data_IF_777020640505
#
_entry.id   IF_777020640505
#
_cell.length_a   1.000
_cell.length_b   1.000
_cell.length_c   1.000
_cell.angle_alpha   90.00
_cell.angle_beta   90.00
_cell.angle_gamma   90.00
#
_symmetry.space_group_name_H-M   'P 1'
#
loop_
_entity.id
_entity.type
_entity.pdbx_description
1 polymer ?
#
# COMPACT_ATOMS: atom_id res chain seq x y z
N UNK A 1 6.35 -20.15 15.31
CA UNK A 1 6.69 -19.02 14.37
C UNK A 1 5.54 -18.92 13.64
N UNK A 2 4.37 -17.94 14.27
CA UNK A 2 2.82 -17.94 14.03
C UNK A 2 2.96 -17.15 13.14
N UNK A 3 2.11 -17.71 11.77
CA UNK A 3 1.85 -17.07 10.71
C UNK A 3 1.34 -15.30 10.81
N UNK A 4 2.18 -14.57 10.70
CA UNK A 4 1.65 -13.00 10.78
C UNK A 4 0.92 -12.72 9.13
N UNK A 5 -0.49 -12.49 9.45
CA UNK A 5 -1.16 -12.36 8.18
C UNK A 5 -1.40 -10.79 8.09
N UNK A 6 0.07 -10.22 7.60
CA UNK A 6 0.60 -8.94 7.40
C UNK A 6 -1.07 -8.03 6.60
N UNK A 7 -1.03 -7.24 7.10
CA UNK A 7 -2.48 -6.28 5.86
C UNK A 7 -1.53 -5.35 5.12
N UNK A 8 -1.96 -5.06 3.81
CA UNK A 8 -2.10 -4.49 3.13
C UNK A 8 -3.37 -3.37 3.21
N UNK A 9 -2.61 -1.88 3.69
CA UNK A 9 -3.76 -0.96 3.15
C UNK A 9 -3.62 -0.86 0.90
N UNK A 10 -4.51 -1.65 0.99
CA UNK A 10 -5.26 -1.85 -0.19
C UNK A 10 -6.45 -0.68 0.00
N UNK A 11 -6.20 0.38 -0.27
CA UNK A 11 -7.38 1.47 -0.31
C UNK A 11 -8.12 0.97 -1.25
N UNK A 12 -9.07 -0.35 -1.28
CA UNK A 12 -9.74 -0.12 -2.73
C UNK A 12 -10.54 1.03 -2.76
N UNK A 13 -9.75 0.89 -4.16
CA UNK A 13 -9.94 2.16 -5.41
C UNK A 13 -11.47 2.69 -4.86
N UNK A 14 -11.63 3.71 -4.27
CA UNK A 14 -12.58 4.43 -3.74
C UNK A 14 -14.14 4.66 -4.77
N UNK A 15 -14.91 3.70 -4.53
CA UNK A 15 -15.90 3.40 -5.84
C UNK A 15 -16.52 4.29 -6.26
N UNK A 16 -15.87 5.67 -6.23
CA UNK A 16 -16.97 6.74 -6.80
C UNK A 16 -16.57 7.23 -7.91
N UNK A 17 -14.72 7.04 -8.26
CA UNK A 17 -14.40 7.27 -9.33
C UNK A 17 -14.40 6.37 -9.88
N UNK A 18 -14.10 5.00 -9.78
CA UNK A 18 -14.01 3.97 -10.32
C UNK A 18 -15.54 3.61 -10.98
N UNK A 19 -16.24 3.96 -10.47
CA UNK A 19 -17.86 3.51 -10.91
C UNK A 19 -18.41 4.69 -11.96
N UNK A 20 -16.91 5.73 -12.03
CA UNK A 20 -17.77 6.81 -13.34
C UNK A 20 -17.00 5.85 -14.47
N UNK A 21 -16.86 5.13 -14.38
CA UNK A 21 -16.08 4.00 -15.22
C UNK A 21 -17.16 3.34 -16.05
N UNK A 22 -18.41 2.89 -15.10
CA UNK A 22 -19.52 1.89 -15.20
C UNK A 22 -20.53 2.59 -16.80
N UNK A 23 -19.92 2.21 -17.76
CA UNK A 23 -20.22 1.38 -18.95
C UNK A 23 -19.39 2.20 -19.98
N UNK A 24 -18.98 1.66 -21.23
CA UNK A 24 -18.45 1.55 -21.76
C UNK A 24 -18.95 1.88 -23.15
N UNK A 25 -20.43 2.32 -22.73
CA UNK A 25 -20.82 3.64 -23.58
C UNK A 25 -20.70 4.14 -24.22
N UNK A 26 -19.98 5.38 -23.73
CA UNK A 26 -19.01 6.53 -24.09
C UNK A 26 -17.72 5.93 -25.34
N UNK A 27 -16.89 4.82 -24.80
CA UNK A 27 -16.02 4.60 -25.70
C UNK A 27 -16.59 4.42 -27.26
N UNK A 28 -17.48 4.04 -27.02
CA UNK A 28 -18.32 3.63 -28.98
C UNK A 28 -18.88 5.13 -29.29
N UNK A 29 -20.05 5.82 -28.45
CA UNK A 29 -20.30 7.23 -29.34
C UNK A 29 -19.09 8.21 -29.62
N UNK A 30 -17.67 7.73 -28.61
CA UNK A 30 -16.56 8.98 -29.13
C UNK A 30 -15.46 8.55 -30.34
N UNK A 31 -15.82 6.65 -30.36
CA UNK A 31 -14.68 6.27 -31.56
C UNK A 31 -15.78 6.49 -32.95
N UNK A 32 -17.03 6.93 -32.69
CA UNK A 32 -18.09 7.41 -34.02
C UNK A 32 -17.97 9.12 -34.20
N UNK A 33 -17.55 10.07 -33.05
CA UNK A 33 -17.61 11.53 -33.53
C UNK A 33 -16.91 11.74 -34.27
N UNK A 34 -18.08 12.43 -35.48
CA UNK A 34 -17.81 13.30 -36.82
C UNK A 34 -18.49 13.70 -37.55
N UNK A 35 -19.25 15.03 -37.38
CA UNK A 35 -20.38 15.58 -37.70
C UNK A 35 -20.81 15.79 -39.39
N UNK A 36 -22.06 15.19 -38.96
CA UNK A 36 -23.08 14.55 -40.00
C UNK A 36 -24.37 14.79 -40.31
N UNK A 37 -24.95 14.76 -41.21
CA UNK A 37 -26.33 15.16 -41.00
C UNK A 37 -27.43 13.54 -40.55
N UNK A 38 -28.73 13.68 -40.13
CA UNK A 38 -29.48 12.75 -39.51
C UNK A 38 -29.47 11.31 -40.44
N UNK A 39 -29.08 10.09 -40.14
CA UNK A 39 -29.48 9.07 -40.75
C UNK A 39 -30.80 8.31 -40.73
N UNK A 40 -31.61 8.46 -41.41
CA UNK A 40 -32.89 7.95 -41.23
C UNK A 40 -32.65 6.64 -41.33
N UNK A 41 -33.00 5.49 -40.27
CA UNK A 41 -32.85 4.16 -39.94
C UNK A 41 -34.14 3.21 -39.33
N UNK A 42 -33.99 2.58 -39.44
CA UNK A 42 -34.98 2.11 -38.19
C UNK A 42 -34.01 1.17 -36.83
N UNK A 43 -34.01 1.22 -35.97
CA UNK A 43 -33.14 1.02 -34.84
C UNK A 43 -33.91 -0.32 -33.88
N UNK A 44 -32.90 -0.71 -33.52
CA UNK A 44 -33.54 -2.00 -32.10
C UNK A 44 -32.84 -1.66 -31.34
N UNK A 45 -33.43 -2.03 -29.88
CA UNK A 45 -32.89 -1.86 -28.43
C UNK A 45 -32.26 -3.38 -27.62
N UNK A 46 -31.57 -2.97 -27.94
CA UNK A 46 -30.84 -4.82 -27.00
C UNK A 46 -30.56 -4.55 -25.33
N UNK A 47 -31.13 -5.15 -24.60
CA UNK A 47 -30.61 -5.18 -23.03
C UNK A 47 -29.43 -6.08 -22.88
N UNK A 48 -28.26 -5.81 -22.08
CA UNK A 48 -27.51 -6.60 -21.85
C UNK A 48 -28.05 -6.57 -20.60
N UNK A 49 -27.93 -8.21 -19.96
CA UNK A 49 -27.78 -8.80 -18.76
C UNK A 49 -26.61 -8.98 -18.54
N UNK A 50 -27.04 -8.72 -16.58
CA UNK A 50 -25.39 -8.91 -15.94
C UNK A 50 -25.89 -10.40 -15.22
N UNK A 51 -24.94 -11.60 -15.43
CA UNK A 51 -25.20 -12.81 -15.01
C UNK A 51 -24.99 -12.75 -13.47
N UNK A 52 -24.15 -11.64 -13.17
CA UNK A 52 -23.80 -11.65 -11.38
C UNK A 52 -24.87 -11.29 -10.52
N UNK A 53 -25.74 -10.97 -11.36
CA UNK A 53 -26.77 -10.09 -10.17
C UNK A 53 -28.07 -10.71 -10.67
N UNK A 54 -27.86 -12.02 -10.86
CA UNK A 54 -28.90 -12.89 -11.43
C UNK A 54 -29.91 -12.70 -12.71
N UNK A 55 -29.27 -12.22 -14.03
CA UNK A 55 -29.36 -11.60 -14.97
C UNK A 55 -30.08 -10.37 -15.15
N UNK A 56 -29.65 -9.76 -14.24
CA UNK A 56 -30.38 -8.01 -14.10
C UNK A 56 -30.29 -7.69 -15.23
N UNK A 57 -31.17 -6.61 -15.85
CA UNK A 57 -30.57 -6.15 -17.17
C UNK A 57 -30.03 -5.07 -16.70
N UNK A 58 -28.39 -4.58 -17.16
CA UNK A 58 -27.61 -3.72 -16.85
C UNK A 58 -27.40 -2.53 -17.94
N UNK A 59 -27.83 -2.72 -18.94
CA UNK A 59 -27.00 -1.74 -20.25
C UNK A 59 -28.15 -1.83 -21.44
N UNK A 60 -29.17 -1.07 -21.94
CA UNK A 60 -29.57 -0.71 -23.36
C UNK A 60 -28.86 -0.29 -24.05
N UNK A 61 -28.17 -1.03 -25.51
CA UNK A 61 -27.27 -0.59 -26.60
C UNK A 61 -28.70 -0.57 -27.74
N UNK A 62 -28.61 0.29 -28.80
CA UNK A 62 -29.41 0.70 -29.32
C UNK A 62 -28.42 0.82 -30.88
N UNK A 63 -29.08 -0.58 -31.47
CA UNK A 63 -28.14 -0.23 -33.10
C UNK A 63 -29.47 -0.13 -34.30
N UNK A 64 -28.61 -0.50 -35.24
CA UNK A 64 -29.34 -0.19 -37.00
C UNK A 64 -29.94 -1.66 -36.49
N UNK A 65 -31.66 -1.55 -37.18
CA UNK A 65 -32.77 -2.81 -36.63
C UNK A 65 -31.85 -4.44 -37.34
N UNK A 66 -31.14 -3.95 -38.24
CA UNK A 66 -30.58 -5.31 -39.41
C UNK A 66 -29.43 -6.02 -39.12
N UNK A 67 -29.21 -5.03 -38.14
CA UNK A 67 -27.59 -5.44 -37.08
C UNK A 67 -27.72 -6.86 -36.57
N UNK A 68 -27.04 -7.22 -36.45
CA UNK A 68 -26.33 -8.33 -35.52
C UNK A 68 -25.45 -7.87 -34.04
N UNK A 69 -26.10 -8.47 -33.03
CA UNK A 69 -25.63 -7.80 -31.72
C UNK A 69 -25.51 -8.91 -30.64
N UNK A 70 -24.13 -9.05 -30.54
CA UNK A 70 -23.38 -10.04 -29.05
C UNK A 70 -23.29 -9.59 -28.00
N UNK A 71 -23.20 -9.21 -27.05
CA UNK A 71 -22.61 -8.52 -25.78
C UNK A 71 -22.89 -9.25 -24.49
N UNK A 72 -22.40 -8.67 -23.52
CA UNK A 72 -22.12 -9.30 -21.99
C UNK A 72 -21.49 -8.42 -21.17
N UNK A 73 -21.75 -8.50 -20.36
CA UNK A 73 -20.77 -7.74 -18.61
C UNK A 73 -19.84 -8.81 -18.04
N UNK A 74 -18.50 -8.23 -18.93
CA UNK A 74 -17.46 -8.47 -18.14
C UNK A 74 -17.11 -8.29 -16.89
N UNK A 75 -16.42 -8.71 -16.06
CA UNK A 75 -15.10 -8.12 -14.83
C UNK A 75 -13.79 -8.69 -14.93
N UNK A 76 -13.29 -7.55 -14.88
CA UNK A 76 -11.41 -7.92 -14.88
C UNK A 76 -11.37 -9.35 -13.26
N UNK A 77 -10.57 -10.22 -14.11
CA UNK A 77 -9.86 -10.72 -12.57
C UNK A 77 -8.78 -9.69 -11.70
N UNK A 78 -8.54 -8.84 -12.78
CA UNK A 78 -7.35 -8.14 -12.25
C UNK A 78 -7.94 -6.57 -11.78
N UNK A 79 -7.75 -5.87 -10.38
CA UNK A 79 -8.21 -4.64 -10.33
C UNK A 79 -9.26 -4.08 -9.28
N UNK A 80 -9.87 -3.36 -10.18
CA UNK A 80 -11.19 -3.17 -9.29
C UNK A 80 -12.73 -4.23 -9.46
N UNK A 81 -12.60 -5.12 -10.36
CA UNK A 81 -13.33 -5.99 -10.58
C UNK A 81 -14.94 -5.29 -11.09
N UNK A 82 -14.51 -3.90 -11.52
CA UNK A 82 -15.58 -3.05 -12.14
C UNK A 82 -16.19 -4.09 -13.32
N UNK A 83 -17.81 -3.89 -13.50
CA UNK A 83 -18.71 -4.48 -14.67
C UNK A 83 -18.21 -3.51 -15.48
N UNK A 84 -17.82 -4.25 -17.07
CA UNK A 84 -17.72 -3.22 -18.34
C UNK A 84 -18.53 -3.95 -19.01
N UNK A 85 -19.01 -3.67 -19.83
CA UNK A 85 -19.61 -3.90 -21.41
C UNK A 85 -18.79 -4.20 -22.33
N UNK A 86 -18.79 -5.22 -22.77
CA UNK A 86 -18.16 -6.11 -23.91
C UNK A 86 -19.40 -6.46 -25.09
N UNK A 87 -19.06 -5.23 -25.99
CA UNK A 87 -19.86 -6.23 -27.02
C UNK A 87 -19.63 -5.86 -28.49
N UNK A 88 -20.16 -6.54 -29.51
CA UNK A 88 -20.23 -6.34 -31.02
C UNK A 88 -21.25 -6.24 -31.69
N UNK A 89 -21.73 -5.08 -32.49
CA UNK A 89 -22.42 -5.30 -33.19
C UNK A 89 -22.59 -5.25 -34.97
N UNK A 90 -22.87 -5.50 -35.77
CA UNK A 90 -22.63 -5.55 -37.70
C UNK A 90 -23.58 -6.07 -38.32
N UNK A 91 -23.36 -5.40 -39.34
CA UNK A 91 -24.53 -5.31 -40.33
C UNK A 91 -24.73 -6.66 -40.91
N UNK A 92 -25.41 -6.66 -42.17
CA UNK A 92 -25.95 -8.34 -42.49
C UNK A 92 -24.68 -8.76 -43.25
N UNK A 93 -23.77 -7.91 -43.97
CA UNK A 93 -22.58 -8.11 -44.97
C UNK A 93 -21.43 -8.07 -44.04
N UNK A 94 -21.36 -7.87 -42.62
CA UNK A 94 -20.30 -8.19 -41.79
C UNK A 94 -19.28 -7.64 -41.97
N UNK A 95 -18.89 -6.52 -42.86
CA UNK A 95 -18.55 -5.63 -43.09
C UNK A 95 -18.10 -4.66 -42.31
N UNK A 96 -19.33 -3.58 -42.03
CA UNK A 96 -19.29 -3.11 -40.86
C UNK A 96 -20.27 -3.48 -39.96
N UNK A 97 -19.33 -2.69 -38.67
CA UNK A 97 -19.36 -3.01 -37.20
C UNK A 97 -19.40 -2.19 -36.28
N UNK A 98 -19.76 -1.97 -35.54
CA UNK A 98 -19.10 -1.78 -33.76
C UNK A 98 -18.59 -2.39 -32.99
N UNK A 99 -17.31 -1.94 -32.15
CA UNK A 99 -16.90 -3.34 -30.97
C UNK A 99 -16.59 -2.45 -29.68
N UNK A 100 -16.84 -3.20 -28.45
CA UNK A 100 -16.25 -2.97 -27.23
C UNK A 100 -15.45 -4.19 -26.62
N UNK A 101 -14.18 -4.12 -27.06
CA UNK A 101 -13.70 -5.35 -26.75
C UNK A 101 -13.27 -5.61 -25.49
N UNK A 102 -12.88 -6.54 -24.79
CA UNK A 102 -12.70 -6.79 -23.00
C UNK A 102 -11.24 -6.17 -22.89
N UNK A 103 -11.75 -5.38 -21.78
CA UNK A 103 -10.56 -4.34 -21.07
C UNK A 103 -9.55 -4.84 -20.69
N UNK A 104 -8.31 -4.49 -20.82
CA UNK A 104 -7.08 -5.05 -20.18
C UNK A 104 -6.99 -4.55 -19.18
N UNK A 105 -6.15 -5.22 -18.47
CA UNK A 105 -5.23 -4.43 -17.09
C UNK A 105 -4.18 -5.02 -16.53
N UNK A 106 -3.38 -3.90 -16.15
CA UNK A 106 -2.36 -4.32 -15.57
C UNK A 106 -1.13 -3.41 -14.48
N UNK A 107 -0.30 -4.05 -13.85
CA UNK A 107 0.21 -3.09 -12.60
C UNK A 107 1.46 -3.06 -12.69
N UNK A 108 1.97 -1.60 -12.68
CA UNK A 108 3.23 -1.46 -13.07
C UNK A 108 3.95 -0.87 -11.19
N UNK A 109 5.16 -0.74 -10.76
CA UNK A 109 5.63 -0.72 -9.52
C UNK A 109 7.18 -0.63 -9.46
N UNK A 110 7.40 0.48 -9.28
CA UNK A 110 9.09 0.44 -9.27
C UNK A 110 9.65 -0.42 -7.96
N UNK A 111 9.37 -0.88 -7.14
CA UNK A 111 9.75 -1.46 -5.92
C UNK A 111 8.60 -2.92 -5.65
N UNK A 112 9.26 -4.07 -6.12
CA UNK A 112 8.40 -4.91 -6.46
C UNK A 112 7.76 -5.61 -4.72
N UNK A 113 8.30 -5.21 -3.64
CA UNK A 113 7.13 -5.63 -2.36
C UNK A 113 5.99 -5.18 -2.34
N UNK A 114 5.59 -4.15 -3.69
CA UNK A 114 4.18 -3.57 -3.66
C UNK A 114 3.29 -4.81 -4.34
N UNK A 115 4.17 -5.43 -5.13
CA UNK A 115 2.98 -6.77 -5.96
C UNK A 115 2.44 -7.73 -4.47
N UNK A 116 3.96 -8.10 -4.18
CA UNK A 116 3.07 -9.17 -2.96
C UNK A 116 2.43 -8.27 -1.51
N UNK A 117 2.36 -7.14 -1.60
CA UNK A 117 1.73 -5.90 -0.57
C UNK A 117 0.12 -6.23 -0.92
N UNK A 118 0.50 -5.58 -2.42
CA UNK A 118 -1.07 -5.29 -2.98
C UNK A 118 -1.53 -6.40 -3.35
N UNK A 119 -1.21 -7.74 -3.23
CA UNK A 119 -1.94 -8.90 -3.19
C UNK A 119 -2.02 -8.93 -5.26
N UNK A 120 -1.43 -8.34 -6.12
CA UNK A 120 -1.38 -8.32 -7.09
C UNK A 120 -1.67 -9.54 -8.27
N UNK A 121 -1.72 -10.57 -7.60
CA UNK A 121 -1.62 -11.88 -8.00
C UNK A 121 -3.07 -12.33 -8.57
N UNK A 122 -3.46 -12.52 -9.60
CA UNK A 122 -2.95 -13.15 -10.67
C UNK A 122 -2.63 -11.98 -12.23
N UNK A 123 -2.33 -10.83 -11.51
CA UNK A 123 -2.60 -9.65 -12.53
C UNK A 123 -0.82 -9.93 -13.59
N UNK A 124 -0.89 -9.07 -14.84
CA UNK A 124 -0.36 -8.93 -15.90
C UNK A 124 0.73 -7.77 -14.94
N UNK A 125 2.20 -7.24 -14.85
CA UNK A 125 2.71 -6.96 -14.91
C UNK A 125 3.71 -5.90 -15.75
N UNK A 126 3.19 -4.71 -16.54
CA UNK A 126 4.14 -4.04 -17.82
C UNK A 126 4.18 -2.69 -17.06
N UNK A 127 5.36 -2.21 -18.09
CA UNK A 127 5.56 -1.04 -17.95
C UNK A 127 4.60 0.36 -17.78
N UNK A 128 4.33 1.10 -16.88
CA UNK A 128 2.97 2.42 -17.40
C UNK A 128 3.05 2.69 -19.07
N UNK A 129 2.38 2.92 -19.79
CA UNK A 129 2.56 3.40 -20.87
C UNK A 129 1.31 4.41 -21.13
N UNK A 130 1.44 4.92 -22.18
CA UNK A 130 0.64 5.97 -22.85
C UNK A 130 -0.38 5.72 -23.72
N UNK A 131 -1.72 5.98 -24.00
CA UNK A 131 -2.35 5.82 -25.25
C UNK A 131 -1.82 5.98 -26.98
N UNK A 132 -1.19 6.98 -26.80
CA UNK A 132 0.17 6.80 -28.08
C UNK A 132 1.26 5.97 -27.98
N UNK A 133 1.37 5.24 -27.18
CA UNK A 133 2.91 4.41 -26.88
C UNK A 133 2.41 2.93 -27.55
N UNK A 134 1.02 2.54 -27.13
CA UNK A 134 0.39 1.68 -26.81
C UNK A 134 -0.76 1.08 -28.24
N UNK A 135 -1.00 2.11 -28.41
CA UNK A 135 -2.54 2.51 -29.69
C UNK A 135 -2.19 1.35 -30.68
N UNK A 136 -1.08 1.65 -31.20
CA UNK A 136 -0.53 1.25 -32.74
C UNK A 136 -0.29 -0.65 -32.73
N UNK A 137 0.38 -0.30 -31.69
CA UNK A 137 0.71 -2.21 -31.45
C UNK A 137 -0.43 -2.76 -30.64
N UNK A 138 -0.95 -2.39 -30.09
CA UNK A 138 -2.28 -2.93 -29.99
C UNK A 138 -3.38 -3.49 -31.18
N UNK A 139 -3.64 -2.05 -32.12
CA UNK A 139 -3.80 -2.65 -33.00
C UNK A 139 -3.80 -3.70 -33.89
N UNK A 140 -2.10 -3.67 -34.20
CA UNK A 140 -1.62 -4.46 -35.72
C UNK A 140 -2.15 -6.36 -34.57
N UNK A 141 -1.61 -6.14 -33.04
CA UNK A 141 -2.12 -7.10 -32.60
C UNK A 141 -3.42 -8.00 -32.55
N UNK A 142 -4.09 -7.21 -32.49
CA UNK A 142 -5.52 -7.57 -32.66
C UNK A 142 -6.16 -7.87 -33.74
N UNK A 143 -5.54 -7.62 -34.89
CA UNK A 143 -6.14 -7.15 -36.63
C UNK A 143 -4.33 -8.33 -37.35
N UNK A 144 -4.77 -9.03 -37.32
CA UNK A 144 -3.37 -9.98 -37.78
C UNK A 144 -3.46 -9.59 -39.29
N UNK A 145 -2.21 -9.07 -39.78
CA UNK A 145 -1.99 -8.23 -41.04
C UNK A 145 -2.46 -6.70 -41.25
N UNK A 146 -2.96 -6.42 -39.93
CA UNK A 146 -3.12 -4.78 -40.31
C UNK A 146 -2.34 -4.04 -40.57
N UNK A 147 -2.21 -2.77 -41.34
CA UNK A 147 -1.47 -1.40 -41.83
C UNK A 147 -2.14 -0.53 -40.69
N UNK A 148 -1.01 -0.01 -39.99
CA UNK A 148 -1.70 1.72 -39.71
C UNK A 148 -1.50 2.45 -40.40
N UNK A 149 -2.77 2.91 -41.02
CA UNK A 149 -2.25 4.00 -41.87
C UNK A 149 -2.50 5.52 -41.17
N UNK A 150 -2.76 5.38 -39.98
CA UNK A 150 -2.74 7.22 -38.83
C UNK A 150 -3.34 7.07 -37.90
N UNK A 151 -2.70 8.19 -37.24
CA UNK A 151 -3.24 8.22 -35.79
C UNK A 151 -4.07 9.32 -35.63
N UNK A 152 -5.28 9.48 -35.94
CA UNK A 152 -5.81 10.93 -36.40
C UNK A 152 -6.14 11.31 -34.81
N UNK A 153 -5.97 13.05 -34.82
CA UNK A 153 -5.88 13.17 -33.19
C UNK A 153 -8.08 13.10 -32.82
N UNK A 154 -8.05 13.40 -31.52
CA UNK A 154 -9.48 13.32 -31.31
C UNK A 154 -10.70 14.18 -32.15
N UNK A 155 -11.56 14.00 -32.27
CA UNK A 155 -12.66 15.16 -32.35
C UNK A 155 -12.82 16.45 -31.57
N UNK A 156 -13.24 17.41 -32.25
CA UNK A 156 -13.44 18.45 -31.06
C UNK A 156 -14.73 18.11 -29.85
N UNK A 157 -15.48 17.46 -29.80
CA UNK A 157 -16.31 16.83 -29.48
C UNK A 157 -15.52 15.52 -28.62
N UNK A 158 -14.63 15.02 -29.06
CA UNK A 158 -14.10 13.58 -27.90
C UNK A 158 -12.74 14.28 -27.22
N UNK A 159 -12.58 15.28 -27.65
CA UNK A 159 -11.54 15.88 -27.01
C UNK A 159 -12.01 16.93 -25.90
N UNK A 160 -13.52 17.23 -26.11
CA UNK A 160 -14.22 17.98 -24.97
C UNK A 160 -14.56 17.08 -24.12
N UNK A 161 -14.91 15.85 -24.39
CA UNK A 161 -15.54 14.63 -23.14
C UNK A 161 -14.25 14.22 -22.27
N UNK A 162 -12.92 13.70 -23.03
CA UNK A 162 -11.73 13.47 -22.03
C UNK A 162 -11.40 14.19 -21.14
N UNK A 163 -11.48 16.00 -21.91
CA UNK A 163 -11.30 16.60 -20.78
C UNK A 163 -12.28 17.53 -19.48
N UNK A 164 -13.66 16.86 -19.62
CA UNK A 164 -14.17 17.11 -18.98
C UNK A 164 -14.49 15.91 -17.92
N UNK A 165 -14.07 14.52 -18.37
CA UNK A 165 -14.15 13.20 -17.76
C UNK A 165 -12.82 13.37 -16.98
N UNK A 166 -11.22 14.09 -17.37
CA UNK A 166 -9.99 14.28 -16.43
C UNK A 166 -10.57 15.12 -15.51
N UNK A 167 -11.37 16.18 -15.57
CA UNK A 167 -11.37 17.26 -15.04
C UNK A 167 -12.56 16.61 -13.48
N UNK A 168 -13.32 15.80 -14.08
CA UNK A 168 -14.24 14.86 -12.70
C UNK A 168 -13.98 14.36 -12.51
N UNK A 169 -13.10 13.57 -12.47
CA UNK A 169 -11.85 12.48 -12.35
C UNK A 169 -11.05 13.24 -11.37
N UNK A 170 -10.45 14.23 -11.37
CA UNK A 170 -9.58 14.77 -11.10
C UNK A 170 -10.07 15.30 -9.76
N UNK A 171 -11.27 16.01 -9.94
CA UNK A 171 -12.22 16.32 -8.84
C UNK A 171 -12.53 15.92 -8.05
N UNK A 172 -13.08 14.45 -8.12
CA UNK A 172 -12.81 13.29 -7.90
C UNK A 172 -11.95 13.32 -5.98
N UNK A 173 -10.90 12.49 -6.44
CA UNK A 173 -9.77 12.56 -6.21
C UNK A 173 -9.07 13.73 -5.24
N UNK A 174 -9.40 14.91 -6.26
CA UNK A 174 -9.18 16.29 -5.01
C UNK A 174 -10.09 15.89 -3.85
N UNK A 175 -11.21 15.93 -3.90
CA UNK A 175 -11.79 15.53 -2.77
C UNK A 175 -11.27 14.18 -1.95
N UNK A 176 -11.43 12.91 -2.41
CA UNK A 176 -11.71 11.95 -1.72
C UNK A 176 -9.84 11.89 -1.13
N UNK A 177 -9.07 12.71 -1.52
CA UNK A 177 -7.36 13.19 -1.03
C UNK A 177 -7.51 13.99 -0.16
N UNK A 178 -8.43 14.83 0.33
CA UNK A 178 -8.08 15.96 1.88
C UNK A 178 -7.70 15.74 2.74
N UNK A 179 -8.50 14.22 3.29
CA UNK A 179 -7.66 13.29 4.63
C UNK A 179 -6.48 12.68 4.52
N UNK A 180 -5.69 12.94 2.94
CA UNK A 180 -4.84 11.88 2.98
C UNK A 180 -3.77 12.85 3.20
N UNK A 181 -2.07 12.57 3.44
CA UNK A 181 -0.89 13.17 3.54
C UNK A 181 -0.35 13.04 2.26
N UNK A 182 0.05 14.02 1.55
CA UNK A 182 0.55 14.01 -0.05
C UNK A 182 1.23 12.99 -0.44
N UNK A 183 2.06 12.20 0.64
CA UNK A 183 2.61 10.81 -0.25
C UNK A 183 1.25 10.14 -0.40
N UNK A 184 0.65 10.14 0.40
CA UNK A 184 -0.81 9.00 0.79
C UNK A 184 -1.88 9.31 -0.13
N UNK A 185 -1.48 10.30 -0.96
CA UNK A 185 -2.57 10.43 -2.49
C UNK A 185 -2.88 9.29 -3.23
N UNK A 186 -3.84 9.63 -3.91
CA UNK A 186 -4.28 8.98 -5.00
C UNK A 186 -4.28 9.29 -6.16
N UNK A 187 -4.01 9.08 -7.33
CA UNK A 187 -3.88 10.12 -8.94
C UNK A 187 -4.24 9.56 -9.42
N UNK A 188 -5.35 9.93 -10.41
CA UNK A 188 -5.73 9.60 -11.61
C UNK A 188 -5.91 9.96 -12.99
N UNK A 189 -5.21 9.40 -14.23
CA UNK A 189 -4.96 10.49 -15.15
C UNK A 189 -5.73 9.46 -16.14
N UNK A 190 -5.97 10.05 -17.64
CA UNK A 190 -7.06 9.57 -18.22
C UNK A 190 -6.29 10.04 -20.03
N UNK A 191 -5.68 9.44 -20.50
CA UNK A 191 -4.93 9.53 -21.89
C UNK A 191 -5.77 8.30 -23.28
N UNK A 192 -5.75 8.78 -24.10
CA UNK A 192 -6.74 8.36 -25.48
C UNK A 192 -6.51 8.92 -26.42
N UNK A 193 -6.11 7.62 -27.57
CA UNK A 193 -5.47 7.59 -28.88
C UNK A 193 -6.37 6.95 -29.72
N UNK A 194 -6.45 7.29 -30.93
CA UNK A 194 -6.88 6.86 -32.05
C UNK A 194 -6.12 6.51 -33.24
N UNK A 195 -6.59 5.25 -33.91
CA UNK A 195 -5.65 4.62 -34.49
C UNK A 195 -6.95 3.53 -36.52
N UNK A 196 -6.32 4.64 -37.21
CA UNK A 196 -7.19 3.84 -37.97
C UNK A 196 -5.84 3.08 -38.49
N UNK A 197 -6.54 1.73 -39.58
CA UNK A 197 -5.96 0.42 -39.78
C UNK A 197 -6.71 -0.04 -40.53
N UNK A 198 -5.87 -0.51 -41.71
CA UNK A 198 -6.39 -1.04 -42.98
C UNK A 198 -5.91 -2.63 -42.97
N UNK A 199 -6.94 -3.38 -43.46
CA UNK A 199 -6.71 -4.91 -43.13
C UNK A 199 -7.56 -5.87 -44.33
N UNK A 200 -7.34 -6.88 -44.45
CA UNK A 200 -8.11 -7.61 -45.42
C UNK A 200 -9.01 -8.62 -43.95
N UNK A 201 -10.42 -8.87 -44.19
CA UNK A 201 -11.28 -9.27 -43.54
C UNK A 201 -12.37 -9.80 -44.54
N UNK A 202 -12.23 -11.51 -44.11
CA UNK A 202 -13.33 -12.31 -44.76
C UNK A 202 -13.29 -12.17 -46.11
N UNK A 203 -11.56 -12.04 -46.81
CA UNK A 203 -11.77 -11.54 -48.50
C UNK A 203 -11.81 -10.25 -49.24
N UNK A 204 -12.11 -9.15 -47.91
CA UNK A 204 -12.64 -7.96 -48.57
C UNK A 204 -11.85 -6.97 -47.75
N UNK A 205 -11.19 -5.72 -48.19
CA UNK A 205 -10.00 -4.79 -47.83
C UNK A 205 -11.36 -3.81 -47.29
N UNK A 206 -11.06 -3.68 -45.57
CA UNK A 206 -11.42 -3.10 -44.81
C UNK A 206 -10.72 -1.72 -44.09
N UNK A 207 -11.31 -0.95 -43.61
CA UNK A 207 -10.37 0.30 -42.78
C UNK A 207 -11.28 -0.10 -41.50
N UNK A 208 -10.78 0.34 -40.37
CA UNK A 208 -11.16 0.08 -38.86
C UNK A 208 -10.35 1.42 -38.11
N UNK A 209 -11.40 2.35 -37.69
CA UNK A 209 -10.98 3.29 -36.46
C UNK A 209 -11.01 2.50 -35.08
N UNK A 210 -9.83 1.96 -34.33
CA UNK A 210 -9.72 1.84 -33.43
C UNK A 210 -9.45 3.21 -32.38
N UNK A 211 -10.34 3.31 -31.23
CA UNK A 211 -10.02 4.37 -30.26
C UNK A 211 -9.57 3.20 -28.77
N UNK A 212 -8.28 3.74 -28.04
CA UNK A 212 -7.44 3.41 -27.15
C UNK A 212 -7.80 4.44 -25.91
N UNK A 213 -8.17 3.77 -24.89
CA UNK A 213 -8.72 4.86 -23.62
C UNK A 213 -7.67 4.00 -22.70
N UNK A 214 -6.61 5.09 -22.25
CA UNK A 214 -5.73 4.53 -21.27
C UNK A 214 -5.96 5.04 -19.96
N UNK A 215 -6.32 5.06 -19.11
CA UNK A 215 -7.01 4.58 -17.84
C UNK A 215 -5.83 4.76 -16.72
N UNK A 216 -5.12 5.51 -16.34
CA UNK A 216 -3.94 4.98 -15.09
C UNK A 216 -4.40 5.97 -13.93
N UNK A 217 -4.21 5.01 -12.54
CA UNK A 217 -4.65 5.02 -11.74
C UNK A 217 -3.21 5.03 -11.11
N UNK A 218 -2.80 5.99 -10.20
CA UNK A 218 -1.60 6.00 -9.08
C UNK A 218 -1.86 5.94 -7.43
N UNK A 219 -1.72 4.69 -7.08
CA UNK A 219 -2.00 4.34 -5.87
C UNK A 219 -1.36 4.05 -4.71
N UNK A 220 -0.94 4.55 -3.73
CA UNK A 220 0.08 4.51 -2.56
C UNK A 220 -0.16 2.77 -2.07
N UNK A 221 0.84 2.38 -1.77
CA UNK A 221 1.02 1.08 -1.02
C UNK A 221 2.21 0.95 0.10
N UNK A 222 1.51 0.69 1.52
CA UNK A 222 1.80 0.22 2.00
C UNK A 222 3.41 -0.55 2.52
N UNK A 223 4.44 -0.23 2.48
CA UNK A 223 5.47 -1.29 2.11
C UNK A 223 6.15 -1.22 3.73
N UNK A 224 6.98 -2.23 3.80
CA UNK A 224 7.79 -2.49 5.22
C UNK A 224 9.06 -2.61 4.53
N UNK A 225 9.79 -2.46 5.15
CA UNK A 225 11.68 -2.59 5.33
C UNK A 225 12.34 -2.98 6.79
N UNK A 226 13.07 -3.73 6.12
CA UNK A 226 14.40 -4.06 7.74
C UNK A 226 15.11 -3.12 7.85
N UNK A 227 15.16 -2.43 8.41
CA UNK A 227 16.24 -1.36 8.37
C UNK A 227 17.53 -1.93 9.23
N UNK A 228 18.49 -1.00 9.38
CA UNK A 228 19.94 -1.65 9.04
C UNK A 228 20.48 -1.88 10.78
N UNK A 229 19.27 -1.74 11.75
CA UNK A 229 18.74 -1.96 12.99
C UNK A 229 17.83 -4.13 13.08
N UNK A 230 17.57 -4.20 12.04
CA UNK A 230 16.71 -5.22 11.87
C UNK A 230 15.10 -4.80 12.24
N UNK A 231 14.75 -3.92 12.62
CA UNK A 231 13.71 -3.18 12.95
C UNK A 231 12.68 -2.94 11.72
N UNK A 232 11.47 -3.20 11.83
CA UNK A 232 10.70 -2.93 10.73
C UNK A 232 10.55 -1.55 10.59
N UNK A 233 10.63 -0.61 9.25
CA UNK A 233 10.36 0.51 9.10
C UNK A 233 8.96 0.23 8.13
N UNK A 234 7.76 1.10 8.21
CA UNK A 234 7.22 1.15 7.20
C UNK A 234 7.46 2.24 6.42
N UNK A 235 7.27 2.12 5.15
CA UNK A 235 7.47 3.31 3.94
C UNK A 235 5.89 3.51 3.19
N UNK A 236 6.01 4.51 1.92
CA UNK A 236 5.02 4.44 1.12
C UNK A 236 5.82 4.21 0.01
N UNK A 237 5.27 2.96 -0.86
CA UNK A 237 5.76 3.03 -2.22
C UNK A 237 4.59 3.67 -3.00
N UNK A 238 4.74 3.73 -4.57
CA UNK A 238 3.73 4.05 -5.81
C UNK A 238 3.43 2.50 -6.37
N UNK A 239 2.38 1.98 -6.53
CA UNK A 239 1.69 1.26 -7.27
C UNK A 239 0.31 1.75 -8.70
N UNK A 240 0.98 1.64 -9.80
CA UNK A 240 0.32 2.25 -11.03
C UNK A 240 -0.30 1.14 -11.39
N UNK A 241 -1.81 2.00 -11.45
CA UNK A 241 -2.43 0.25 -12.33
C UNK A 241 -3.26 1.48 -13.63
N UNK A 242 -2.99 0.08 -14.95
CA UNK A 242 -3.00 0.37 -15.65
C UNK A 242 -4.41 -0.32 -16.57
N UNK A 243 -5.72 0.59 -16.60
CA UNK A 243 -7.09 0.33 -17.40
C UNK A 243 -7.05 0.75 -18.65
N UNK A 244 -6.82 -0.24 -19.91
CA UNK A 244 -6.93 -0.51 -21.24
C UNK A 244 -8.39 -0.66 -21.63
N UNK A 245 -9.25 0.60 -22.24
CA UNK A 245 -10.48 -0.08 -23.04
C UNK A 245 -10.09 -0.25 -24.51
N UNK A 246 -10.75 -0.64 -24.99
CA UNK A 246 -10.49 -0.82 -26.43
C UNK A 246 -12.14 -0.63 -27.43
N UNK A 247 -12.39 0.34 -28.05
CA UNK A 247 -13.11 0.50 -28.76
C UNK A 247 -13.05 0.69 -30.31
N UNK A 248 -14.00 -0.01 -31.32
CA UNK A 248 -13.49 -0.06 -32.34
C UNK A 248 -15.10 0.44 -33.77
N UNK A 249 -14.75 0.85 -34.67
CA UNK A 249 -15.61 0.68 -35.93
C UNK A 249 -15.00 0.70 -37.12
N UNK A 250 -15.37 -0.23 -37.45
CA UNK A 250 -15.09 -0.83 -38.97
C UNK A 250 -16.06 -0.79 -39.99
N UNK A 251 -15.87 -0.42 -41.43
CA UNK A 251 -16.17 -0.67 -42.75
C UNK A 251 -15.17 -0.86 -43.98
N UNK A 252 -16.22 -0.97 -44.99
CA UNK A 252 -15.22 -1.48 -46.15
C UNK A 252 -14.59 0.10 -46.46
N UNK A 253 -13.55 -0.53 -47.26
CA UNK A 253 -12.11 0.59 -47.56
C UNK A 253 -12.82 1.45 -48.40
N UNK A 254 -12.59 2.65 -47.77
CA UNK A 254 -13.30 4.13 -48.22
C UNK A 254 -14.40 4.85 -47.84
N UNK A 255 -14.77 3.85 -46.86
CA UNK A 255 -16.42 4.07 -46.21
C UNK A 255 -16.34 4.48 -44.42
N UNK A 256 -14.91 4.79 -44.17
CA UNK A 256 -14.98 4.58 -42.60
C UNK A 256 -15.77 6.05 -41.99
N UNK A 257 -15.20 7.11 -42.40
CA UNK A 257 -15.46 8.64 -42.23
C UNK A 257 -16.51 8.60 -42.56
N UNK A 258 -17.67 7.85 -43.65
CA UNK A 258 -19.50 8.38 -43.53
C UNK A 258 -19.83 7.74 -42.75
N UNK A 259 -19.21 5.73 -42.45
CA UNK A 259 -19.62 5.60 -41.37
C UNK A 259 -19.55 5.45 -39.58
N UNK A 260 -18.60 6.35 -39.55
CA UNK A 260 -18.41 6.97 -38.35
C UNK A 260 -19.48 8.14 -38.39
N UNK A 261 -19.71 8.85 -38.94
CA UNK A 261 -20.85 10.16 -38.43
C UNK A 261 -22.18 9.56 -38.87
N UNK A 262 -22.19 8.09 -39.60
CA UNK A 262 -23.86 8.01 -39.66
C UNK A 262 -24.20 7.21 -38.50
N UNK A 263 -23.02 6.01 -37.70
CA UNK A 263 -23.45 5.55 -36.26
C UNK A 263 -23.09 6.63 -35.31
N UNK A 264 -22.55 7.77 -35.11
CA UNK A 264 -23.06 8.96 -33.79
C UNK A 264 -24.22 9.12 -33.86
N UNK A 265 -25.24 9.35 -34.66
CA UNK A 265 -26.38 9.29 -34.57
C UNK A 265 -27.36 8.29 -33.90
N UNK A 266 -26.85 7.10 -34.42
CA UNK A 266 -27.76 5.71 -34.77
C UNK A 266 -27.54 5.01 -33.03
N UNK A 267 -26.63 4.76 -32.76
CA UNK A 267 -25.83 4.22 -31.67
C UNK A 267 -25.58 5.23 -30.64
N UNK A 268 -26.63 4.25 -29.54
CA UNK A 268 -27.03 4.78 -28.18
C UNK A 268 -26.25 4.07 -27.09
N UNK A 269 -25.65 3.83 -25.99
CA UNK A 269 -25.36 3.02 -25.11
C UNK A 269 -25.97 3.97 -23.97
N UNK A 270 -27.10 2.96 -22.88
CA UNK A 270 -27.65 3.81 -21.78
C UNK A 270 -27.42 2.67 -20.44
N UNK A 271 -26.90 3.21 -19.60
CA UNK A 271 -26.93 2.62 -18.32
C UNK A 271 -28.14 2.27 -17.64
N UNK A 272 -29.04 1.03 -16.97
CA UNK A 272 -29.92 1.01 -16.65
C UNK A 272 -29.66 1.48 -15.46
N UNK A 273 -30.85 2.27 -14.43
CA UNK A 273 -29.88 3.17 -13.23
C UNK A 273 -30.34 2.22 -12.11
N UNK A 274 -31.20 1.37 -12.14
CA UNK A 274 -31.65 0.34 -10.98
C UNK A 274 -30.24 -0.46 -10.70
N UNK A 275 -29.42 -1.16 -12.18
CA UNK A 275 -28.70 -1.86 -12.16
C UNK A 275 -27.50 -0.93 -11.51
N UNK A 276 -26.98 0.27 -12.07
CA UNK A 276 -26.01 1.27 -12.15
C UNK A 276 -26.30 1.09 -9.87
N UNK A 277 -27.07 1.29 -9.51
CA UNK A 277 -27.63 1.33 -8.02
C UNK A 277 -26.85 -0.20 -7.33
N UNK A 278 -27.26 -0.84 -7.75
CA UNK A 278 -27.25 -2.64 -7.47
C UNK A 278 -25.20 -2.92 -7.18
N UNK A 279 -24.68 -2.17 -8.27
CA UNK A 279 -23.24 -2.23 -8.67
C UNK A 279 -22.79 -1.33 -7.40
N UNK A 280 -23.46 -0.44 -7.39
CA UNK A 280 -23.10 1.17 -6.23
C UNK A 280 -23.12 0.02 -4.67
N UNK A 281 -24.30 -0.19 -4.49
CA UNK A 281 -24.01 -0.96 -3.04
C UNK A 281 -23.44 -2.41 -3.07
N UNK A 282 -23.00 -2.96 -3.69
CA UNK A 282 -22.42 -4.03 -4.07
C UNK A 282 -21.36 -3.42 -3.67
N UNK A 283 -20.49 -2.57 -4.50
CA UNK A 283 -19.36 -1.84 -3.90
C UNK A 283 -18.99 -1.64 -2.65
N UNK A 284 -19.85 -0.62 -2.07
CA UNK A 284 -20.18 -0.13 -0.93
C UNK A 284 -20.45 -0.51 0.29
N UNK A 285 -21.01 -2.44 0.00
CA UNK A 285 -20.69 -3.31 0.99
C UNK A 285 -19.14 -4.19 1.08
N UNK A 286 -18.98 -4.20 -0.29
CA UNK A 286 -17.39 -4.67 -0.17
C UNK A 286 -16.59 -3.70 0.21
N UNK A 287 -16.74 -2.24 0.48
CA UNK A 287 -15.73 -1.54 0.93
C UNK A 287 -16.12 -1.46 2.54
N UNK A 288 -17.11 -1.37 2.87
CA UNK A 288 -17.56 -1.85 4.24
C UNK A 288 -17.14 -2.56 5.21
N UNK A 289 -16.87 -3.96 4.55
CA UNK A 289 -16.24 -5.14 4.95
C UNK A 289 -14.61 -4.48 5.40
N UNK A 290 -14.32 -4.36 3.93
CA UNK A 290 -12.51 -4.29 3.83
C UNK A 290 -12.01 -2.84 5.13
N UNK A 291 -13.39 -2.14 5.52
CA UNK A 291 -13.05 -1.23 6.40
C UNK A 291 -13.27 -1.61 7.69
N UNK A 292 -13.91 -2.71 8.23
CA UNK A 292 -14.28 -2.90 9.71
C UNK A 292 -12.84 -3.91 9.24
N UNK A 293 -12.85 -4.51 8.60
CA UNK A 293 -11.23 -5.49 8.68
C UNK A 293 -10.03 -4.32 8.69
N UNK A 294 -9.72 -3.68 8.14
CA UNK A 294 -9.07 -2.54 8.70
C UNK A 294 -9.20 -1.94 10.47
N UNK A 295 -10.56 -1.74 10.36
CA UNK A 295 -11.12 -1.19 11.78
C UNK A 295 -10.45 -2.20 13.04
N UNK A 296 -10.64 -3.33 13.19
CA UNK A 296 -10.55 -4.83 14.01
C UNK A 296 -8.79 -5.01 13.71
N UNK A 297 -7.80 -5.03 12.92
CA UNK A 297 -6.70 -4.97 12.77
C UNK A 297 -6.14 -4.04 13.28
N UNK A 298 -6.32 -2.78 13.25
CA UNK A 298 -5.61 -1.41 13.72
C UNK A 298 -5.73 -1.42 15.12
N UNK A 299 -7.35 -2.25 15.66
CA UNK A 299 -7.37 -2.27 17.53
C UNK A 299 -6.38 -3.22 18.03
N UNK A 300 -6.30 -4.30 16.78
CA UNK A 300 -5.22 -5.49 17.54
C UNK A 300 -3.79 -4.95 17.55
N UNK A 301 -3.36 -3.99 16.59
CA UNK A 301 -2.33 -3.56 16.47
C UNK A 301 -2.06 -2.49 17.88
N UNK A 302 -2.59 -1.68 17.93
CA UNK A 302 -2.84 -0.42 19.10
C UNK A 302 -2.41 -1.47 20.47
N UNK A 303 -3.38 -2.25 20.51
CA UNK A 303 -3.07 -3.17 21.73
C UNK A 303 -1.81 -4.02 22.00
N UNK A 304 -1.22 -4.96 20.74
CA UNK A 304 -0.02 -4.86 21.08
C UNK A 304 1.26 -4.07 21.10
N UNK A 305 1.10 -3.33 20.55
CA UNK A 305 1.93 -1.65 21.09
C UNK A 305 2.13 -1.42 22.33
N UNK A 306 0.89 -1.46 22.75
CA UNK A 306 0.79 -0.89 24.35
C UNK A 306 1.29 -2.12 25.29
N UNK A 307 1.11 -3.19 24.81
CA UNK A 307 1.49 -4.31 25.12
C UNK A 307 3.29 -4.62 25.59
N UNK A 308 3.60 -4.01 24.08
CA UNK A 308 4.96 -4.43 23.73
C UNK A 308 5.94 -2.88 24.65
N UNK A 309 4.81 -2.02 24.92
CA UNK A 309 5.38 -0.45 25.64
C UNK A 309 5.63 -1.01 26.84
N UNK A 310 4.17 -1.95 27.75
CA UNK A 310 4.24 -2.05 28.70
C UNK A 310 5.42 -2.60 29.15
N UNK A 311 6.21 -3.70 28.58
CA UNK A 311 7.17 -4.98 28.00
C UNK A 311 8.60 -4.16 28.18
N UNK A 312 8.52 -2.80 27.27
CA UNK A 312 9.84 -2.48 27.95
C UNK A 312 10.15 -1.64 28.41
N UNK A 313 8.90 -0.66 28.90
CA UNK A 313 8.96 -0.17 30.53
C UNK A 313 9.72 -1.16 31.68
N UNK A 314 9.38 -1.92 31.34
CA UNK A 314 9.16 -2.80 32.62
C UNK A 314 10.78 -3.45 32.83
N UNK A 315 11.33 -4.26 31.68
CA UNK A 315 12.28 -4.53 31.39
C UNK A 315 13.50 -3.09 31.44
N UNK A 316 13.48 -1.70 31.15
CA UNK A 316 13.93 -0.48 31.52
C UNK A 316 14.43 -0.21 33.47
N UNK A 317 13.14 -0.82 33.61
CA UNK A 317 13.15 -0.46 35.37
C UNK A 317 13.49 -1.19 36.14
N UNK A 318 13.80 -2.46 35.46
CA UNK A 318 14.92 -3.74 35.82
C UNK A 318 16.04 -3.38 35.60
N UNK A 319 16.54 -2.93 34.47
CA UNK A 319 17.35 -2.59 34.35
C UNK A 319 18.11 -1.56 35.35
N UNK A 320 17.49 -0.60 35.44
CA UNK A 320 17.53 0.30 36.39
C UNK A 320 17.87 0.32 38.07
N UNK A 321 16.78 -0.73 38.16
CA UNK A 321 16.98 -1.70 39.83
C UNK A 321 18.34 -2.36 39.71
N UNK A 322 18.73 -3.34 38.75
CA UNK A 322 19.93 -3.76 38.78
C UNK A 322 21.32 -2.74 38.87
N UNK A 323 20.96 -2.06 37.99
CA UNK A 323 22.16 -0.45 38.28
C UNK A 323 22.49 0.34 39.40
N UNK A 324 21.07 0.31 39.65
CA UNK A 324 21.41 0.62 41.36
C UNK A 324 21.51 -0.28 42.50
N UNK A 325 21.15 -1.63 42.46
CA UNK A 325 21.97 -2.73 43.14
C UNK A 325 23.45 -2.76 43.03
N UNK A 326 23.80 -3.03 41.71
CA UNK A 326 25.10 -2.89 41.32
C UNK A 326 26.00 -1.93 41.95
N UNK A 327 25.79 -0.55 42.00
CA UNK A 327 25.98 0.21 42.58
C UNK A 327 25.95 0.15 43.93
N UNK A 328 25.08 -0.23 44.75
CA UNK A 328 25.44 -0.26 45.87
C UNK A 328 26.75 -1.40 46.71
N UNK A 329 26.46 -2.43 45.98
CA UNK A 329 27.16 -3.56 46.15
C UNK A 329 28.80 -2.78 45.76
N UNK A 330 28.82 -2.75 45.02
CA UNK A 330 30.14 -1.69 44.37
C UNK A 330 30.62 -0.92 45.82
N UNK A 331 29.97 -0.30 46.20
CA UNK A 331 29.99 0.87 47.24
C UNK A 331 30.29 0.56 48.77
N UNK A 332 29.80 -0.69 48.46
CA UNK A 332 29.92 -1.45 49.94
C UNK A 332 30.99 -2.43 50.04
N UNK A 333 31.61 -2.96 48.92
CA UNK A 333 32.81 -3.93 48.70
C UNK A 333 33.67 -2.48 48.88
N UNK A 334 33.74 -1.36 48.04
CA UNK A 334 34.73 -0.40 48.68
C UNK A 334 35.19 -0.17 49.82
N UNK A 335 33.90 0.46 50.63
CA UNK A 335 33.88 0.78 51.94
C UNK A 335 34.61 -0.20 53.19
N UNK A 336 34.29 -1.61 52.54
CA UNK A 336 34.98 -2.82 52.86
C UNK A 336 36.50 -2.87 53.13
N UNK A 337 36.87 -2.58 51.66
CA UNK A 337 37.97 -2.94 51.47
C UNK A 337 38.75 -1.60 51.61
N UNK A 338 38.25 -0.42 52.07
CA UNK A 338 38.59 0.73 52.79
C UNK A 338 38.79 0.68 54.56
N UNK A 339 38.06 -0.12 55.00
CA UNK A 339 38.66 -0.44 56.37
C UNK A 339 39.42 -1.42 56.57
N UNK A 340 39.69 -2.71 55.71
CA UNK A 340 40.49 -3.15 55.63
C UNK A 340 41.89 -2.76 55.52
N UNK A 341 42.54 -1.59 54.57
CA UNK A 341 43.69 -1.03 54.49
C UNK A 341 43.68 0.20 55.38
N UNK A 342 42.56 0.32 55.78
CA UNK A 342 42.93 1.29 57.52
C UNK A 342 42.86 0.28 58.49
N UNK A 343 42.62 -0.80 58.69
CA UNK A 343 43.08 -1.37 60.39
C UNK A 343 44.41 -2.19 59.48
N UNK A 344 44.84 -2.44 58.41
CA UNK A 344 46.20 -2.64 57.78
C UNK A 344 46.99 -1.28 58.48
N UNK A 345 46.82 0.25 58.54
CA UNK A 345 47.70 1.04 58.24
C UNK A 345 47.76 1.39 59.95
N UNK A 346 46.63 1.61 60.63
CA UNK A 346 46.53 1.20 62.17
C UNK A 346 47.97 0.17 62.58
N UNK A 347 47.92 -0.92 62.39
CA UNK A 347 48.48 -1.85 62.41
C UNK A 347 50.45 -1.86 61.84
N UNK A 348 50.82 -1.19 61.27
CA UNK A 348 51.70 -0.36 60.49
C UNK A 348 51.95 0.64 61.37
N UNK A 349 51.10 1.49 61.87
CA UNK A 349 51.81 2.40 62.36
C UNK A 349 52.31 1.83 64.03
N UNK A 350 51.50 1.50 64.54
CA UNK A 350 51.87 0.57 65.58
C UNK A 350 53.07 -0.44 65.87
N UNK A 351 53.35 -0.66 64.53
CA UNK A 351 54.45 -1.28 64.38
C UNK A 351 55.63 -0.17 64.31
N UNK A 352 55.55 0.66 63.40
CA UNK A 352 56.56 1.61 63.38
C UNK A 352 56.68 2.59 64.33
N UNK A 353 55.72 2.91 65.43
CA UNK A 353 55.47 3.52 66.51
C UNK A 353 56.33 2.53 67.65
N UNK A 354 56.77 1.65 68.26
CA UNK A 354 56.72 0.50 68.44
C UNK A 354 55.69 0.89 69.48
N UNK A 355 54.49 0.69 69.74
CA UNK A 355 53.72 0.89 70.34
C UNK A 355 52.88 -0.35 70.23
N UNK A 356 52.53 -0.76 71.74
CA UNK A 356 51.62 -2.46 71.89
C UNK A 356 50.27 -1.86 72.51
N UNK A 357 49.09 -2.66 71.82
CA UNK A 357 47.71 -1.98 72.33
C UNK A 357 47.37 -3.10 73.16
N UNK A 358 46.78 -2.88 74.16
CA UNK A 358 46.36 -3.89 75.60
C UNK A 358 44.94 -3.79 75.92
N UNK A 359 44.03 -4.42 75.76
CA UNK A 359 42.97 -4.17 76.35
C UNK A 359 42.55 -5.24 77.44
N UNK A 360 42.46 -4.44 78.76
CA UNK A 360 42.47 -5.33 80.43
C UNK A 360 41.36 -6.00 80.01
N UNK A 361 41.63 -7.78 80.39
CA UNK A 361 40.27 -8.71 80.16
C UNK A 361 39.34 -8.34 81.29
N UNK A 362 39.55 -7.81 82.85
CA UNK A 362 38.47 -7.32 83.80
C UNK A 362 37.50 -6.61 83.42
N UNK A 363 38.04 -5.35 83.10
CA UNK A 363 37.72 -4.02 83.03
C UNK A 363 37.00 -3.74 81.26
N UNK A 364 37.73 -4.16 80.15
CA UNK A 364 37.28 -3.85 79.39
C UNK A 364 37.97 -2.74 78.80
N UNK A 365 38.57 -2.16 79.65
CA UNK A 365 39.49 -0.49 79.10
C UNK A 365 40.43 -0.85 78.22
N UNK A 366 41.13 -0.33 77.41
CA UNK A 366 42.00 -0.49 76.54
C UNK A 366 43.05 0.97 76.63
N UNK A 367 44.29 0.90 76.64
CA UNK A 367 45.52 1.73 76.28
C UNK A 367 46.51 0.95 75.56
N UNK A 368 47.26 2.08 75.26
CA UNK A 368 48.52 2.02 74.04
C UNK A 368 49.90 2.61 75.09
N UNK A 369 50.62 1.83 75.02
CA UNK A 369 51.98 1.88 75.66
C UNK A 369 53.30 1.64 74.43
N UNK A 370 54.28 2.72 74.43
CA UNK A 370 55.33 2.99 74.08
C UNK A 370 56.11 1.51 74.27
N UNK A 371 56.83 0.62 73.56
CA UNK A 371 57.96 0.02 73.79
C UNK A 371 59.23 0.57 74.26
N UNK A 372 59.30 0.19 75.38
CA UNK A 372 60.85 0.75 76.14
C UNK A 372 61.78 -0.12 75.77
N UNK A 373 62.86 -0.30 75.26
CA UNK A 373 63.75 -1.27 74.89
C UNK A 373 64.67 -1.90 76.49
N UNK A 374 64.44 -3.44 76.46
CA UNK A 374 65.25 -4.10 77.45
C UNK A 374 64.23 -4.65 78.24
N UNK A 375 62.92 -4.64 78.18
CA UNK A 375 62.30 -5.52 79.13
C UNK A 375 61.29 -6.21 78.74
N UNK A 376 61.63 -7.43 79.12
CA UNK A 376 60.99 -8.84 78.69
C UNK A 376 60.24 -9.08 79.77
N UNK A 377 58.58 -8.38 79.53
CA UNK A 377 57.76 -8.98 80.68
C UNK A 377 57.02 -7.02 80.78
N UNK A 378 55.63 -7.24 80.63
CA UNK A 378 54.94 -6.16 80.90
C UNK A 378 54.13 -5.59 81.90
N UNK A 379 54.47 -5.10 82.93
CA UNK A 379 53.72 -5.05 84.39
C UNK A 379 53.13 -3.91 84.22
N UNK A 380 51.83 -3.27 84.14
CA UNK A 380 51.35 -2.36 84.35
C UNK A 380 51.08 -2.09 85.80
N UNK A 381 51.17 -0.35 86.80
CA UNK A 381 51.20 -0.55 88.22
C UNK A 381 49.39 0.32 87.77
N UNK A 382 48.46 -0.09 88.78
CA UNK A 382 47.23 0.46 89.16
C UNK A 382 47.66 1.48 89.79
N UNK A 383 46.49 2.32 89.66
CA UNK A 383 46.02 3.79 90.34
C UNK A 383 46.66 3.45 91.85
N UNK A 384 45.95 2.46 92.45
CA UNK A 384 46.24 1.89 93.77
C UNK A 384 47.86 1.17 93.65
N UNK A 385 48.55 1.10 93.01
CA UNK A 385 50.14 0.97 93.18
C UNK A 385 50.40 -0.82 92.90
N UNK A 386 49.21 -1.57 92.69
CA UNK A 386 49.74 -3.04 92.33
C UNK A 386 49.82 -3.32 90.65
N UNK A 387 50.96 -3.74 90.91
CA UNK A 387 51.18 -4.10 89.46
C UNK A 387 50.44 -5.66 88.73
N UNK A 388 50.37 -5.72 87.60
CA UNK A 388 49.68 -6.30 87.01
C UNK A 388 50.21 -7.05 85.95
N UNK A 389 49.96 -8.32 85.60
CA UNK A 389 50.85 -8.86 83.97
C UNK A 389 49.61 -8.37 83.09
N UNK A 390 50.47 -7.39 82.18
CA UNK A 390 49.44 -7.31 80.76
C UNK A 390 49.74 -8.63 79.38
N UNK A 391 48.64 -8.89 79.36
CA UNK A 391 48.49 -9.73 78.33
C UNK A 391 48.62 -9.38 76.78
N UNK A 392 49.54 -9.05 75.71
CA UNK A 392 49.69 -8.63 74.82
C UNK A 392 48.53 -9.15 73.71
N UNK A 393 47.64 -8.44 73.07
CA UNK A 393 46.52 -9.04 72.10
C UNK A 393 46.87 -8.44 70.95
N UNK A 394 47.22 -9.95 70.44
CA UNK A 394 47.77 -9.72 68.80
C UNK A 394 46.37 -9.27 68.28
N UNK A 395 45.80 -8.35 67.23
CA UNK A 395 45.19 -8.75 66.57
C UNK A 395 44.64 -9.66 65.16
#
# INVERSE_FOLDING_TARGET
MRNFQILTMIGVCSIAACAQGTADADGIRRALASGSTPVKGATKTIAVVDSFFANMPAIKVTVPAGWSFDGAILRSSCGSGEPVLVYRAYSADGLTGIQSLPQADWYAAADERVFQQAKTNPCNLHAPARAADVAPKIATDLRGGAQVEATPPPSAKEAAELRRDRDQAQAFWQRANQQFPPNFRTMQDLDEQRVRIRYGFEGHPVEEMLTVRVNRLDLPVSVYSAGRTGMIQPGVARMVHMIVHISSVRAPAGKLDATLGALEQIVNVQVIPEWQETVSASLRQEHEKVMALIQKNSAAMRAQATQFAAQMQSQNDQFHAWQAEQGARNRAQFAEHMRQKDANAQNFLDYVKDQTYYVNPATGVTMTLPNLPGVNGYAGMTPSGNWVELVPISH
#
